data_IF_651793407182
#
_entry.id   IF_651793407182
#
_cell.length_a   1.000
_cell.length_b   1.000
_cell.length_c   1.000
_cell.angle_alpha   90.00
_cell.angle_beta   90.00
_cell.angle_gamma   90.00
#
_symmetry.space_group_name_H-M   'P 1'
#
loop_
_entity.id
_entity.type
_entity.pdbx_description
1 polymer ?
#
# COMPACT_ATOMS: atom_id res chain seq x y z
N UNK A 1 13.31 -1.71 -5.39
CA UNK A 1 11.95 -1.34 -6.24
C UNK A 1 11.77 -2.60 -6.91
N UNK A 2 12.52 -3.43 -8.06
CA UNK A 2 11.61 -4.74 -8.20
C UNK A 2 11.16 -5.79 -7.09
N UNK A 3 11.69 -5.67 -6.28
CA UNK A 3 11.46 -6.89 -4.92
C UNK A 3 10.10 -6.04 -4.65
N UNK A 4 9.54 -5.21 -4.21
CA UNK A 4 8.55 -4.48 -3.54
C UNK A 4 7.09 -5.22 -4.23
N UNK A 5 7.16 -5.22 -5.82
CA UNK A 5 5.96 -5.62 -6.71
C UNK A 5 5.63 -7.19 -6.44
N UNK A 6 6.55 -7.88 -6.39
CA UNK A 6 6.08 -9.45 -6.55
C UNK A 6 5.48 -9.93 -5.25
N UNK A 7 6.16 -9.30 -4.29
CA UNK A 7 5.53 -9.52 -2.98
C UNK A 7 4.06 -8.51 -2.67
N UNK A 8 3.30 -7.53 -2.90
CA UNK A 8 2.53 -6.71 -3.31
C UNK A 8 1.60 -7.65 -4.04
N UNK A 9 1.81 -8.35 -5.68
CA UNK A 9 1.41 -8.80 -6.59
C UNK A 9 1.03 -10.62 -5.56
N UNK A 10 1.65 -11.34 -5.16
CA UNK A 10 1.57 -12.03 -4.28
C UNK A 10 -0.06 -12.21 -3.12
N UNK A 11 0.04 -11.04 -2.73
CA UNK A 11 -0.68 -9.80 -1.54
C UNK A 11 -2.09 -9.58 -2.56
N UNK A 12 -1.95 -9.59 -3.78
CA UNK A 12 -3.53 -8.92 -4.08
C UNK A 12 -4.34 -10.46 -4.20
N UNK A 13 -5.85 -9.91 -4.14
CA UNK A 13 -6.85 -11.20 -4.08
C UNK A 13 -6.81 -11.00 -5.91
N UNK A 14 -6.62 -12.58 -5.93
CA UNK A 14 -6.47 -13.22 -7.35
C UNK A 14 -7.26 -12.92 -8.25
N UNK A 15 -8.15 -12.38 -8.24
CA UNK A 15 -8.87 -11.62 -9.12
C UNK A 15 -8.94 -9.82 -8.69
N UNK A 16 -8.24 -9.16 -9.47
CA UNK A 16 -8.02 -7.59 -9.34
C UNK A 16 -9.50 -6.88 -9.96
N UNK A 17 -10.17 -7.28 -8.98
CA UNK A 17 -11.57 -6.17 -9.47
C UNK A 17 -11.85 -5.00 -8.31
N UNK A 18 -11.83 -3.94 -9.05
CA UNK A 18 -12.22 -3.05 -8.23
C UNK A 18 -13.32 -3.32 -7.02
N UNK A 19 -13.05 -2.44 -5.86
CA UNK A 19 -13.59 -3.14 -4.71
C UNK A 19 -12.85 -4.56 -3.82
N UNK A 20 -12.11 -5.59 -5.12
CA UNK A 20 -11.69 -6.24 -4.11
C UNK A 20 -10.89 -5.96 -2.64
N UNK A 21 -10.85 -6.91 -1.87
CA UNK A 21 -10.63 -6.52 -0.42
C UNK A 21 -10.24 -8.17 0.03
N UNK A 22 -8.39 -7.72 0.46
CA UNK A 22 -7.90 -8.58 0.69
C UNK A 22 -7.41 -8.29 2.45
N UNK A 23 -7.81 -9.19 3.55
CA UNK A 23 -7.40 -9.06 4.71
C UNK A 23 -6.08 -9.80 5.06
N UNK A 24 -5.25 -9.54 5.73
CA UNK A 24 -3.71 -10.20 6.09
C UNK A 24 -3.74 -9.90 7.90
N UNK A 25 -3.64 -10.81 8.88
CA UNK A 25 -3.20 -10.95 9.65
C UNK A 25 -2.11 -11.20 10.07
N UNK A 26 -0.77 -10.31 10.80
CA UNK A 26 0.31 -10.51 10.90
C UNK A 26 0.94 -10.41 12.37
N UNK A 27 1.08 -11.46 13.44
CA UNK A 27 1.50 -11.42 14.76
C UNK A 27 -0.07 -10.78 15.51
N UNK A 28 -0.31 -9.96 15.98
CA UNK A 28 -1.61 -9.20 16.59
C UNK A 28 -2.50 -7.67 16.03
N UNK A 29 -1.75 -7.84 14.69
CA UNK A 29 -1.88 -6.79 13.61
C UNK A 29 -2.46 -7.12 12.96
N UNK A 30 -3.88 -6.30 12.35
CA UNK A 30 -4.81 -6.81 10.81
C UNK A 30 -4.33 -5.95 9.92
N UNK A 31 -4.37 -6.19 8.55
CA UNK A 31 -4.17 -5.61 7.93
C UNK A 31 -5.34 -5.55 6.31
N UNK A 32 -5.34 -4.47 5.58
CA UNK A 32 -6.12 -4.78 4.23
C UNK A 32 -5.45 -4.50 3.25
N UNK A 33 -5.94 -4.99 2.00
CA UNK A 33 -5.54 -3.79 0.67
C UNK A 33 -6.59 -3.88 -0.29
N UNK A 34 -6.91 -3.18 -0.21
CA UNK A 34 -8.12 -2.58 -1.40
C UNK A 34 -7.71 -2.07 -2.97
N UNK A 35 -8.60 -2.76 -3.60
CA UNK A 35 -8.53 -2.44 -5.10
C UNK A 35 -8.85 -1.37 -5.13
N UNK A 36 -8.61 0.09 -6.01
CA UNK A 36 -9.15 1.33 -5.77
C UNK A 36 -9.31 1.15 -7.45
N UNK A 37 -8.57 1.36 -8.27
CA UNK A 37 -8.33 1.14 -9.83
C UNK A 37 -7.87 -0.61 -10.68
N UNK A 38 -8.27 -0.90 -11.40
CA UNK A 38 -7.32 -1.81 -12.15
C UNK A 38 -7.42 -1.27 -13.57
N UNK A 39 -6.62 -1.14 -14.74
CA UNK A 39 -6.50 -0.77 -16.01
C UNK A 39 -5.17 -2.12 -16.25
N UNK A 40 -5.21 -1.71 -17.83
CA UNK A 40 -4.51 -2.74 -18.60
C UNK A 40 -3.05 -3.16 -17.85
N UNK A 41 -2.16 -1.81 -17.45
CA UNK A 41 -1.32 -1.75 -17.54
C UNK A 41 -1.13 -1.25 -15.81
N UNK A 42 -1.74 -1.11 -15.06
CA UNK A 42 -1.55 -0.56 -13.41
C UNK A 42 -2.76 -1.09 -13.20
N UNK A 43 -2.51 -1.34 -11.20
CA UNK A 43 -3.73 -1.43 -10.58
C UNK A 43 -2.96 -0.45 -9.84
N UNK A 44 -4.06 0.25 -8.90
CA UNK A 44 -4.00 1.30 -8.03
C UNK A 44 -4.78 0.18 -6.47
N UNK A 45 -4.13 0.37 -5.43
CA UNK A 45 -4.66 -0.31 -3.90
C UNK A 45 -4.14 0.50 -3.11
N UNK A 46 -5.22 0.11 -1.98
CA UNK A 46 -5.25 1.14 -0.70
C UNK A 46 -4.75 -0.04 0.21
N UNK A 47 -3.81 0.44 1.09
CA UNK A 47 -3.22 -0.38 2.12
C UNK A 47 -3.13 0.06 3.18
N UNK A 48 -3.77 -0.47 3.81
CA UNK A 48 -4.00 0.06 5.74
C UNK A 48 -3.78 -0.81 6.62
N UNK A 49 -3.66 -0.72 7.97
CA UNK A 49 -3.75 -1.30 8.85
C UNK A 49 -5.06 -0.82 9.49
N UNK A 50 -5.71 -1.97 10.54
CA UNK A 50 -7.35 -1.97 10.81
C UNK A 50 -6.99 -2.04 11.98
N UNK A 51 -7.55 -1.27 13.88
CA UNK A 51 -7.76 -1.46 14.96
C UNK A 51 -8.90 -0.83 15.01
N UNK A 52 -9.59 -2.26 15.79
CA UNK A 52 -11.28 -1.43 16.68
C UNK A 52 -11.20 -0.32 17.43
N UNK A 53 -10.09 -0.13 18.27
CA UNK A 53 -9.47 1.13 19.01
C UNK A 53 -8.24 1.38 18.97
N UNK A 54 -7.66 2.36 17.95
CA UNK A 54 -6.90 2.39 17.72
C UNK A 54 -6.27 3.05 18.57
N UNK A 55 -5.49 3.71 19.34
CA UNK A 55 -4.67 4.86 20.48
C UNK A 55 -3.65 5.59 19.50
N UNK A 56 -3.20 5.73 18.14
CA UNK A 56 -2.89 6.18 17.51
C UNK A 56 -3.19 6.31 16.36
N UNK A 57 -2.73 7.50 15.39
CA UNK A 57 -3.13 7.48 13.66
C UNK A 57 -2.81 5.86 13.05
N UNK A 58 -3.27 5.04 12.76
CA UNK A 58 -3.03 3.48 11.80
C UNK A 58 -2.55 4.17 10.38
N UNK A 59 -1.68 3.07 10.02
CA UNK A 59 -0.59 3.48 8.77
C UNK A 59 -1.70 3.12 7.47
N UNK A 60 -2.10 4.23 6.53
CA UNK A 60 -2.40 4.18 5.64
C UNK A 60 -2.37 4.78 4.24
N UNK A 61 -1.81 3.92 3.32
CA UNK A 61 -1.01 4.19 2.08
C UNK A 61 -1.97 3.93 0.28
N UNK A 62 -1.84 4.63 -0.50
CA UNK A 62 -2.39 4.24 -2.06
C UNK A 62 -0.60 4.13 -2.54
N UNK A 63 -0.90 3.04 -3.34
CA UNK A 63 0.29 2.31 -3.74
C UNK A 63 -0.59 2.36 -5.32
N UNK A 64 0.71 2.74 -6.42
CA UNK A 64 -0.11 2.51 -7.64
C UNK A 64 1.05 0.74 -8.12
N UNK A 65 0.75 -0.12 -8.62
CA UNK A 65 1.07 -1.09 -9.48
C UNK A 65 1.58 -1.05 -11.29
N UNK A 66 2.84 -1.26 -11.36
CA UNK A 66 2.75 -1.17 -13.17
C UNK A 66 3.37 -2.30 -13.36
N UNK A 67 2.35 -2.92 -14.09
CA UNK A 67 2.59 -4.59 -14.70
C UNK A 67 3.88 -4.82 -15.32
N UNK A 68 4.16 -3.64 -16.20
CA UNK A 68 5.12 -4.17 -17.51
C UNK A 68 6.36 -3.43 -16.75
N UNK A 69 6.78 -2.44 -16.04
CA UNK A 69 7.96 -2.49 -15.34
C UNK A 69 8.01 -3.24 -14.03
N UNK A 70 7.34 -4.08 -13.58
CA UNK A 70 7.21 -4.80 -12.67
C UNK A 70 7.81 -3.49 -11.41
N UNK A 71 7.30 -2.80 -11.14
CA UNK A 71 7.25 -1.68 -9.90
C UNK A 71 5.53 -0.92 -9.30
N UNK A 72 6.06 -1.26 -7.91
CA UNK A 72 5.30 -0.64 -6.95
C UNK A 72 5.68 1.03 -6.67
N UNK A 73 4.86 2.40 -6.39
CA UNK A 73 5.26 3.63 -5.97
C UNK A 73 4.06 3.69 -5.57
N UNK A 74 4.44 4.02 -4.27
CA UNK A 74 3.32 4.84 -3.15
C UNK A 74 3.06 6.21 -3.74
N UNK A 75 1.59 6.70 -4.10
CA UNK A 75 1.40 7.78 -4.29
C UNK A 75 0.51 8.69 -3.18
N UNK A 76 0.46 8.42 -2.59
CA UNK A 76 -0.12 9.36 -1.19
C UNK A 76 0.38 8.24 0.32
N UNK A 77 0.20 8.67 1.18
CA UNK A 77 0.23 8.55 2.71
C UNK A 77 -1.28 9.12 3.75
N UNK A 78 -1.82 8.67 3.97
CA UNK A 78 -2.87 9.34 4.73
C UNK A 78 -2.38 10.60 6.31
N UNK A 79 -1.22 10.13 6.42
CA UNK A 79 -0.26 11.26 7.04
C UNK A 79 -0.01 12.46 6.56
N UNK A 80 -0.48 13.07 5.03
CA UNK A 80 -0.06 13.66 4.17
C UNK A 80 -1.30 14.27 3.30
N UNK A 81 -2.55 14.34 4.20
CA UNK A 81 -3.18 15.57 3.74
C UNK A 81 -2.30 17.30 3.37
N UNK A 82 -1.19 17.26 3.38
CA UNK A 82 -0.39 17.97 3.84
C UNK A 82 1.39 17.76 2.37
N UNK A 83 1.07 16.71 2.02
CA UNK A 83 2.16 16.84 0.68
C UNK A 83 1.34 17.43 -0.81
N UNK A 84 1.65 18.81 0.21
CA UNK A 84 1.33 20.02 -1.65
C UNK A 84 1.99 19.16 -2.89
N UNK A 85 1.21 18.90 -3.32
CA UNK A 85 1.14 18.04 -4.94
C UNK A 85 2.40 19.04 -5.58
N UNK A 86 2.44 20.28 -5.73
CA UNK A 86 3.90 20.99 -5.73
C UNK A 86 4.29 21.87 -5.16
N UNK A 87 5.81 20.98 -4.87
CA UNK A 87 6.48 22.10 -4.21
C UNK A 87 7.08 22.73 -5.60
N UNK A 88 7.34 24.30 -5.54
CA UNK A 88 7.17 24.73 -6.63
C UNK A 88 8.98 25.18 -6.58
N UNK A 89 9.22 24.74 -8.55
CA UNK A 89 10.92 24.45 -8.49
C UNK A 89 11.62 25.71 -8.75
N UNK A 90 12.68 25.95 -8.29
CA UNK A 90 13.71 25.10 -7.97
C UNK A 90 13.21 25.09 -5.81
N UNK A 91 13.19 23.73 -5.59
CA UNK A 91 13.16 22.86 -4.31
C UNK A 91 14.66 23.41 -3.66
N UNK A 92 14.64 24.47 -3.00
CA UNK A 92 16.09 24.43 -2.30
C UNK A 92 16.63 23.34 -1.32
N UNK A 93 15.28 22.71 -0.94
CA UNK A 93 15.91 21.95 0.20
C UNK A 93 15.28 20.01 -0.42
N UNK A 94 15.20 20.08 -1.45
CA UNK A 94 15.04 18.74 -2.00
C UNK A 94 13.95 17.62 -1.45
N UNK A 95 13.06 17.87 -0.82
CA UNK A 95 12.16 18.07 0.13
C UNK A 95 11.37 16.56 -0.33
N UNK A 96 11.03 16.76 -1.54
CA UNK A 96 9.64 16.07 -2.55
C UNK A 96 10.67 14.47 -2.31
N UNK A 97 11.80 14.36 -3.17
CA UNK A 97 12.76 13.18 -3.39
C UNK A 97 13.04 12.51 -2.09
N UNK A 98 13.37 12.85 -0.99
CA UNK A 98 13.76 12.06 0.42
C UNK A 98 12.45 11.87 1.23
N UNK A 99 10.61 12.78 0.85
CA UNK A 99 9.90 12.30 1.69
C UNK A 99 9.24 11.24 1.12
N UNK A 100 9.17 11.08 -0.74
CA UNK A 100 9.41 9.74 -1.68
C UNK A 100 10.11 8.84 -1.53
N UNK A 101 11.32 8.60 -1.11
CA UNK A 101 12.15 7.69 -1.06
C UNK A 101 11.83 7.30 0.35
N UNK A 102 11.53 7.77 1.02
CA UNK A 102 11.18 7.75 2.79
C UNK A 102 10.26 6.58 2.84
N UNK A 103 9.20 7.26 1.75
CA UNK A 103 7.16 6.26 1.72
C UNK A 103 7.80 4.85 1.16
N UNK A 104 8.15 5.26 -0.02
CA UNK A 104 8.74 3.44 -1.27
C UNK A 104 9.61 2.74 -0.07
N UNK A 105 10.84 3.37 1.31
CA UNK A 105 11.23 2.49 2.04
C UNK A 105 10.30 2.10 2.97
N UNK A 106 9.17 2.46 3.53
CA UNK A 106 8.52 2.27 4.67
C UNK A 106 7.50 1.00 4.01
N UNK A 107 6.85 1.19 2.52
CA UNK A 107 5.96 0.42 1.93
C UNK A 107 6.69 -1.04 1.84
N UNK A 108 8.17 -1.15 1.39
CA UNK A 108 8.84 -2.05 1.69
C UNK A 108 9.22 -3.27 2.59
N UNK A 109 9.46 -2.50 4.09
CA UNK A 109 10.17 -2.76 5.07
C UNK A 109 8.38 -3.55 5.54
N UNK A 110 7.92 -2.99 5.05
CA UNK A 110 6.44 -3.39 5.97
C UNK A 110 5.80 -4.22 5.00
N UNK A 111 5.70 -4.58 4.13
CA UNK A 111 5.56 -5.76 2.93
C UNK A 111 6.48 -7.31 3.61
N UNK A 112 7.58 -6.44 4.02
CA UNK A 112 8.53 -7.44 3.88
C UNK A 112 8.37 -8.36 5.53
N UNK A 113 7.80 -7.15 6.36
CA UNK A 113 7.68 -7.81 7.57
C UNK A 113 6.46 -8.71 7.33
N UNK A 114 5.47 -8.17 6.63
CA UNK A 114 4.10 -8.92 6.34
C UNK A 114 4.33 -10.29 5.59
N UNK A 115 5.24 -10.42 5.23
CA UNK A 115 6.00 -11.82 4.35
C UNK A 115 6.77 -12.91 5.39
N UNK A 116 7.86 -12.26 6.34
CA UNK A 116 8.01 -12.75 7.39
C UNK A 116 7.33 -13.57 8.69
N UNK A 117 6.31 -12.75 9.01
CA UNK A 117 5.65 -12.83 9.92
C UNK A 117 4.60 -14.05 9.82
N UNK A 118 4.24 -13.78 8.54
CA UNK A 118 2.90 -15.74 8.32
C UNK A 118 1.69 -14.89 8.32
N UNK A 119 1.73 -14.29 6.62
CA UNK A 119 -0.21 -14.08 6.76
C UNK A 119 -0.84 -14.79 6.96
N UNK A 120 -1.41 -15.19 8.12
CA UNK A 120 -2.61 -16.35 7.89
C UNK A 120 -3.85 -15.60 6.84
N UNK A 121 -3.81 -17.10 5.89
CA UNK A 121 -4.26 -16.97 4.83
C UNK A 121 -5.68 -16.82 4.47
N UNK A 122 -6.50 -15.90 4.95
CA UNK A 122 -7.87 -16.32 4.19
C UNK A 122 -8.57 -14.38 4.14
N UNK A 123 -8.62 -14.42 3.03
CA UNK A 123 -9.17 -13.05 2.29
C UNK A 123 -10.66 -13.81 2.98
N UNK A 124 -10.98 -12.42 4.03
CA UNK A 124 -12.13 -12.07 4.07
C UNK A 124 -13.13 -11.88 3.32
N UNK A 125 -13.57 -12.73 2.68
CA UNK A 125 -15.16 -12.27 1.25
C UNK A 125 -16.05 -11.48 2.34
N UNK A 126 -16.19 -9.99 2.34
CA UNK A 126 -17.48 -9.20 2.99
C UNK A 126 -18.40 -9.33 2.13
N UNK A 127 -18.88 -10.79 1.94
CA UNK A 127 -20.80 -10.37 1.53
C UNK A 127 -21.17 -9.49 1.82
N UNK A 128 -21.27 -8.37 1.51
CA UNK A 128 -22.29 -7.53 1.31
C UNK A 128 -23.98 -7.89 1.64
N UNK A 129 -24.50 -7.94 2.45
CA UNK A 129 -26.22 -8.39 2.92
C UNK A 129 -26.87 -7.02 2.56
#
# INVERSE_FOLDING_TARGET
>A
MKLITAKLVSLLPKKEKIGALASYQVCQQQYQIKVLEVTVYTTLVEVYQIDEQPIYPLPKLTVRLYHDARVAEVCASQQLAYIKAKYDYPNGKMLQKDEKHQLNQFLSDWLTFCLKNGISQEPIFLEKN
#
